data_IF_539793700356
#
_entry.id   IF_539793700356
#
_cell.length_a   1.000
_cell.length_b   1.000
_cell.length_c   1.000
_cell.angle_alpha   90.00
_cell.angle_beta   90.00
_cell.angle_gamma   90.00
#
_symmetry.space_group_name_H-M   'P 1'
#
loop_
_entity.id
_entity.type
_entity.pdbx_description
1 polymer ?
#
# COMPACT_ATOMS: atom_id res chain seq x y z
N UNK A 1 59.22 -61.01 -19.20
CA UNK A 1 58.32 -60.59 -18.28
C UNK A 1 58.76 -58.91 -18.10
N UNK A 2 57.47 -58.54 -18.13
CA UNK A 2 57.39 -56.60 -18.49
C UNK A 2 56.14 -56.57 -17.90
N UNK A 3 56.01 -56.31 -16.74
CA UNK A 3 55.05 -55.70 -15.84
C UNK A 3 54.62 -53.90 -16.32
N UNK A 4 53.76 -53.89 -17.01
CA UNK A 4 52.88 -52.60 -17.15
C UNK A 4 52.54 -51.74 -15.76
N UNK A 5 53.10 -50.83 -15.53
CA UNK A 5 52.85 -50.17 -14.23
C UNK A 5 51.91 -49.04 -14.87
N UNK A 6 50.37 -49.16 -14.51
CA UNK A 6 49.32 -48.21 -14.77
C UNK A 6 49.65 -47.04 -13.85
N UNK A 7 49.86 -45.62 -14.52
CA UNK A 7 50.19 -44.55 -13.83
C UNK A 7 48.84 -43.58 -13.64
N UNK A 8 47.44 -44.01 -12.57
CA UNK A 8 46.74 -43.29 -13.14
C UNK A 8 46.71 -41.19 -12.74
N UNK A 9 46.70 -40.62 -13.86
CA UNK A 9 46.55 -39.32 -13.26
C UNK A 9 45.38 -39.21 -12.37
N UNK A 10 45.41 -37.88 -11.11
CA UNK A 10 44.99 -37.62 -10.17
C UNK A 10 43.97 -36.07 -10.89
N UNK A 11 43.07 -36.21 -11.79
CA UNK A 11 42.48 -34.92 -12.20
C UNK A 11 41.57 -34.34 -10.58
N UNK A 12 42.89 -33.79 -9.84
CA UNK A 12 41.87 -32.82 -8.81
C UNK A 12 41.11 -31.77 -10.01
N UNK A 13 40.28 -31.74 -10.81
CA UNK A 13 39.11 -30.66 -11.45
C UNK A 13 38.97 -29.74 -10.09
N UNK A 14 39.47 -28.74 -9.32
CA UNK A 14 38.61 -27.91 -8.27
C UNK A 14 37.61 -27.18 -9.19
N UNK A 15 36.26 -27.61 -8.64
CA UNK A 15 35.35 -27.04 -9.10
C UNK A 15 35.10 -25.70 -8.85
N UNK A 16 35.84 -24.61 -9.51
CA UNK A 16 35.69 -23.15 -9.48
C UNK A 16 34.19 -22.80 -9.54
N UNK A 17 33.70 -22.71 -8.77
CA UNK A 17 32.32 -22.24 -8.69
C UNK A 17 32.30 -20.57 -8.59
N UNK A 18 32.62 -20.02 -10.02
CA UNK A 18 31.85 -18.84 -9.83
C UNK A 18 31.05 -18.55 -9.85
N UNK A 19 30.84 -17.99 -8.90
CA UNK A 19 29.08 -17.16 -8.64
C UNK A 19 28.88 -16.20 -9.90
N UNK A 20 28.66 -16.39 -10.84
CA UNK A 20 28.43 -15.32 -11.86
C UNK A 20 27.35 -14.72 -10.94
N UNK A 21 27.33 -13.37 -11.11
CA UNK A 21 26.14 -12.56 -10.85
C UNK A 21 25.39 -12.79 -11.48
N UNK A 22 23.82 -13.20 -11.10
CA UNK A 22 22.54 -13.10 -11.30
C UNK A 22 22.56 -11.88 -12.32
N UNK A 23 22.59 -11.77 -13.26
CA UNK A 23 21.57 -11.11 -14.58
C UNK A 23 20.56 -11.16 -14.54
N UNK A 24 19.79 -10.18 -12.96
CA UNK A 24 18.40 -10.01 -13.42
C UNK A 24 17.77 -9.64 -14.83
N UNK A 25 17.10 -10.88 -15.46
CA UNK A 25 16.59 -10.30 -16.83
C UNK A 25 15.98 -8.91 -16.37
N UNK A 26 16.82 -7.97 -17.10
CA UNK A 26 15.74 -6.42 -17.44
C UNK A 26 14.42 -6.87 -17.87
N UNK A 27 13.88 -7.81 -18.12
CA UNK A 27 12.04 -7.67 -18.74
C UNK A 27 11.15 -7.32 -17.51
N UNK A 28 11.59 -7.67 -16.25
CA UNK A 28 11.15 -7.32 -15.40
C UNK A 28 10.76 -5.74 -14.88
N UNK A 29 11.62 -5.06 -15.22
CA UNK A 29 12.17 -3.68 -14.77
C UNK A 29 10.97 -2.53 -16.16
N UNK A 30 10.50 -3.54 -17.28
CA UNK A 30 9.78 -2.91 -18.37
C UNK A 30 8.50 -2.57 -17.54
N UNK A 31 8.19 -3.71 -17.12
CA UNK A 31 6.46 -3.77 -16.62
C UNK A 31 5.86 -2.94 -15.23
N UNK A 32 6.77 -2.35 -14.14
CA UNK A 32 6.79 -1.74 -13.54
C UNK A 32 6.83 -0.11 -13.66
N UNK A 33 7.26 0.29 -14.79
CA UNK A 33 7.11 1.68 -15.36
C UNK A 33 5.88 2.38 -16.12
N UNK A 34 5.09 0.82 -17.00
CA UNK A 34 4.58 0.81 -17.77
C UNK A 34 3.11 1.70 -17.39
N UNK A 35 2.64 2.83 -18.29
CA UNK A 35 1.61 3.56 -17.70
C UNK A 35 2.20 4.63 -16.76
N UNK A 36 3.07 4.42 -16.26
CA UNK A 36 3.87 6.47 -15.97
C UNK A 36 3.69 6.98 -17.23
N UNK A 37 3.17 8.30 -16.98
CA UNK A 37 3.84 9.57 -18.04
C UNK A 37 4.79 10.39 -17.34
N UNK A 38 5.96 10.58 -18.48
CA UNK A 38 6.78 11.16 -17.98
C UNK A 38 5.82 12.94 -18.09
N UNK A 39 7.00 13.43 -16.87
CA UNK A 39 6.10 15.15 -16.48
C UNK A 39 7.13 15.62 -17.37
N UNK A 40 6.23 16.53 -18.29
CA UNK A 40 6.68 17.63 -19.12
C UNK A 40 7.98 18.77 -18.53
N UNK A 41 7.37 18.66 -17.53
CA UNK A 41 8.22 19.78 -16.67
C UNK A 41 8.56 19.01 -14.87
N UNK A 42 9.84 18.62 -14.55
CA UNK A 42 10.13 17.98 -13.70
C UNK A 42 9.92 19.29 -12.15
N UNK A 43 8.65 18.78 -11.15
CA UNK A 43 8.55 19.46 -9.81
C UNK A 43 9.00 18.85 -9.00
N UNK A 44 9.24 19.68 -7.38
CA UNK A 44 9.53 19.45 -6.53
C UNK A 44 8.18 18.92 -5.61
N UNK A 45 6.97 19.81 -6.00
CA UNK A 45 5.80 19.62 -5.54
C UNK A 45 4.45 18.82 -6.02
N UNK A 46 4.28 17.81 -6.30
CA UNK A 46 3.55 17.01 -6.29
C UNK A 46 2.50 16.12 -5.69
N UNK A 47 1.25 16.52 -5.93
CA UNK A 47 -0.26 16.45 -5.23
C UNK A 47 -0.40 15.00 -5.38
N UNK A 48 0.03 14.22 -5.15
CA UNK A 48 -0.43 12.71 -4.94
C UNK A 48 -1.53 12.32 -4.07
N UNK A 49 -2.31 12.25 -5.02
CA UNK A 49 -3.73 11.97 -4.10
C UNK A 49 -4.89 13.10 -4.60
N UNK A 50 -4.26 14.03 -5.25
CA UNK A 50 -5.58 14.97 -5.46
C UNK A 50 -6.11 14.63 -6.87
N UNK A 51 -7.34 15.16 -7.04
CA UNK A 51 -8.09 14.67 -8.46
C UNK A 51 -7.45 14.87 -9.31
N UNK A 52 -7.44 14.83 -10.57
CA UNK A 52 -6.72 14.96 -12.10
C UNK A 52 -8.13 15.20 -12.42
N UNK A 53 -7.55 16.91 -13.47
CA UNK A 53 -8.76 17.22 -14.61
C UNK A 53 -7.98 17.18 -15.72
N UNK A 54 -8.58 16.73 -16.82
CA UNK A 54 -7.59 16.67 -18.26
C UNK A 54 -7.98 17.57 -18.78
N UNK A 55 -6.25 18.32 -19.21
CA UNK A 55 -6.15 19.28 -19.68
C UNK A 55 -5.48 20.14 -18.78
N UNK A 56 -5.79 19.82 -17.58
CA UNK A 56 -5.31 20.85 -16.17
C UNK A 56 -4.04 20.78 -15.54
N UNK A 57 -4.56 19.61 -15.08
CA UNK A 57 -3.29 18.65 -14.26
C UNK A 57 -3.92 18.04 -12.83
N UNK A 58 -3.13 17.77 -11.68
CA UNK A 58 -4.00 17.42 -10.60
C UNK A 58 -4.49 19.01 -9.81
N UNK A 59 -6.14 18.95 -8.74
CA UNK A 59 -6.79 19.72 -9.05
C UNK A 59 -7.07 19.45 -7.35
N UNK A 60 -6.96 20.16 -6.23
CA UNK A 60 -6.84 19.92 -5.03
C UNK A 60 -5.41 19.57 -3.79
N UNK A 61 -6.43 19.01 -3.21
CA UNK A 61 -4.44 18.79 -2.05
C UNK A 61 -4.34 17.49 -2.16
N UNK A 62 -3.25 17.23 -1.97
CA UNK A 62 -2.59 15.91 -2.19
C UNK A 62 -3.41 15.29 -0.84
N UNK A 63 -3.19 13.84 -1.52
CA UNK A 63 -3.63 12.77 -0.01
C UNK A 63 -2.93 13.30 1.40
N UNK A 64 -3.29 12.84 2.33
CA UNK A 64 -3.06 12.84 4.21
C UNK A 64 -1.82 11.90 4.06
N UNK A 65 -0.21 12.62 4.37
CA UNK A 65 0.81 12.18 4.85
C UNK A 65 0.66 10.20 5.06
N UNK A 66 -0.05 9.85 6.04
CA UNK A 66 -0.86 8.71 6.25
C UNK A 66 -1.00 7.55 4.96
N UNK A 67 -1.71 8.54 4.91
CA UNK A 67 -2.12 7.59 3.38
C UNK A 67 -1.26 7.46 2.09
N UNK A 68 -0.09 8.09 2.10
CA UNK A 68 0.77 8.28 1.19
C UNK A 68 1.93 6.84 1.55
N UNK A 69 2.54 6.25 0.60
CA UNK A 69 3.97 5.14 0.66
C UNK A 69 4.94 5.58 -0.05
N UNK A 70 5.63 5.50 -0.17
CA UNK A 70 7.04 5.55 -0.98
C UNK A 70 8.24 4.32 -0.73
N UNK A 71 8.15 3.95 -1.63
CA UNK A 71 9.05 2.93 -2.24
C UNK A 71 9.82 2.95 -2.68
N UNK A 72 10.99 2.80 -2.23
CA UNK A 72 12.24 2.87 -3.34
C UNK A 72 12.33 1.78 -3.83
N UNK A 73 11.99 2.20 -5.34
CA UNK A 73 12.02 1.12 -6.67
C UNK A 73 13.48 0.69 -7.31
N UNK A 74 13.96 1.54 -7.53
CA UNK A 74 15.36 1.58 -7.95
C UNK A 74 16.54 2.42 -7.23
N UNK A 75 17.64 1.99 -7.40
CA UNK A 75 18.86 2.24 -7.45
C UNK A 75 19.20 3.40 -8.78
N UNK A 76 19.40 3.15 -10.36
CA UNK A 76 19.49 3.80 -11.31
C UNK A 76 18.54 3.32 -12.54
N UNK A 77 18.18 4.49 -13.04
CA UNK A 77 17.76 4.32 -14.59
C UNK A 77 18.74 5.10 -15.21
N UNK A 78 19.19 4.42 -16.22
CA UNK A 78 20.00 4.89 -17.74
C UNK A 78 19.32 4.91 -18.77
N UNK A 79 19.80 5.19 -19.85
CA UNK A 79 19.17 5.61 -21.22
C UNK A 79 19.14 3.81 -21.98
N UNK A 80 19.11 2.45 -21.12
CA UNK A 80 18.85 1.35 -21.70
C UNK A 80 17.69 0.87 -21.29
N UNK A 81 16.34 1.68 -20.86
CA UNK A 81 15.76 1.06 -20.86
C UNK A 81 14.54 2.52 -21.89
N UNK A 82 13.52 2.24 -22.32
CA UNK A 82 12.58 2.99 -23.39
C UNK A 82 12.02 4.12 -22.39
N UNK A 83 11.49 3.68 -21.16
CA UNK A 83 11.40 4.68 -20.23
C UNK A 83 12.53 5.55 -19.77
N UNK A 84 13.69 5.07 -19.78
CA UNK A 84 15.21 5.99 -19.61
C UNK A 84 15.29 6.59 -21.05
N UNK A 85 15.23 6.28 -21.68
CA UNK A 85 15.32 7.02 -22.67
C UNK A 85 14.76 8.02 -22.57
N UNK A 86 13.14 7.86 -22.68
CA UNK A 86 12.42 9.25 -22.87
C UNK A 86 12.64 10.10 -21.60
N UNK A 87 12.94 9.61 -20.50
CA UNK A 87 13.15 11.19 -19.40
C UNK A 87 14.47 11.73 -19.71
N UNK A 88 15.41 10.42 -20.04
CA UNK A 88 16.48 11.35 -20.42
C UNK A 88 16.32 12.20 -21.35
N UNK A 89 15.63 12.28 -22.16
CA UNK A 89 15.34 13.06 -23.56
C UNK A 89 14.64 14.21 -22.98
N UNK A 90 13.59 14.37 -22.42
CA UNK A 90 13.05 15.09 -21.72
C UNK A 90 14.27 15.86 -21.16
N UNK A 91 14.91 15.82 -19.94
CA UNK A 91 15.85 16.22 -19.25
C UNK A 91 16.50 17.08 -19.99
N UNK A 92 17.37 16.54 -21.53
CA UNK A 92 17.76 17.30 -22.29
C UNK A 92 16.95 18.29 -22.96
N UNK A 93 15.77 18.30 -23.02
CA UNK A 93 15.08 19.35 -23.67
C UNK A 93 14.98 20.69 -22.77
N UNK A 94 14.57 20.00 -21.33
CA UNK A 94 14.25 20.97 -20.42
C UNK A 94 15.65 21.86 -19.80
N UNK A 95 16.52 21.26 -20.33
CA UNK A 95 18.14 22.27 -20.17
C UNK A 95 18.79 23.03 -21.42
N UNK A 96 17.86 22.69 -22.11
CA UNK A 96 17.84 23.11 -23.62
C UNK A 96 19.37 23.03 -24.23
N UNK A 97 20.02 21.91 -24.00
CA UNK A 97 21.06 21.42 -24.53
C UNK A 97 21.24 21.42 -26.15
N UNK A 98 21.98 21.81 -26.99
CA UNK A 98 22.38 21.47 -28.57
C UNK A 98 22.51 19.94 -28.44
N UNK A 99 22.16 19.38 -29.94
CA UNK A 99 21.96 18.41 -30.17
C UNK A 99 23.08 17.62 -30.15
N UNK A 100 24.17 18.32 -30.53
CA UNK A 100 25.70 17.84 -30.48
C UNK A 100 26.25 17.70 -29.03
N UNK A 101 25.44 18.65 -27.81
CA UNK A 101 26.07 18.37 -25.88
C UNK A 101 25.45 17.31 -25.99
N UNK A 102 24.08 17.12 -26.44
CA UNK A 102 23.28 15.79 -26.32
C UNK A 102 24.17 15.02 -26.39
N UNK A 103 24.49 14.14 -27.63
CA UNK A 103 25.81 13.12 -28.37
C UNK A 103 26.56 12.74 -26.94
N UNK A 104 27.17 14.02 -26.27
CA UNK A 104 28.11 13.97 -25.52
C UNK A 104 28.09 14.09 -24.31
N UNK A 105 26.97 13.98 -23.48
CA UNK A 105 26.20 13.78 -22.38
C UNK A 105 25.28 12.99 -22.17
N UNK A 106 25.91 12.33 -20.70
CA UNK A 106 25.37 11.27 -20.40
C UNK A 106 24.56 11.41 -19.03
N UNK A 107 23.32 11.01 -18.58
CA UNK A 107 22.83 11.23 -17.48
C UNK A 107 22.12 9.90 -16.92
N UNK A 108 21.93 10.14 -15.69
CA UNK A 108 21.78 8.63 -14.90
C UNK A 108 21.17 9.62 -13.57
N UNK A 109 19.81 8.99 -13.51
CA UNK A 109 18.76 8.86 -12.40
C UNK A 109 18.89 8.11 -11.20
N UNK A 110 19.21 8.84 -10.08
CA UNK A 110 19.71 7.64 -8.96
C UNK A 110 18.62 8.37 -7.66
N UNK A 111 18.90 6.89 -6.48
CA UNK A 111 17.90 6.82 -5.73
C UNK A 111 15.89 7.41 -5.77
N UNK A 112 15.66 6.34 -6.99
CA UNK A 112 14.23 6.38 -7.38
C UNK A 112 13.12 5.54 -6.40
N UNK A 113 12.41 6.67 -5.62
CA UNK A 113 11.37 6.48 -5.24
C UNK A 113 9.92 6.35 -5.79
N UNK A 114 9.08 5.65 -5.85
CA UNK A 114 7.56 5.98 -6.14
C UNK A 114 6.89 6.13 -4.77
N UNK A 115 6.59 7.56 -4.84
CA UNK A 115 5.00 7.64 -3.79
C UNK A 115 4.05 7.35 -4.43
N UNK A 116 2.91 6.48 -3.81
CA UNK A 116 1.97 6.24 -3.97
C UNK A 116 1.06 6.01 -2.89
N UNK A 117 -0.59 6.11 -3.45
CA UNK A 117 -1.76 6.34 -2.57
C UNK A 117 -2.24 5.02 -1.61
N UNK A 118 -2.07 4.64 -0.68
CA UNK A 118 -1.95 3.27 0.18
C UNK A 118 -3.91 2.96 -0.09
N UNK A 119 -4.55 4.45 -0.10
CA UNK A 119 -6.06 3.60 0.16
C UNK A 119 -7.07 4.71 -0.58
N UNK A 120 -7.29 4.47 -2.24
CA UNK A 120 -8.27 5.51 -2.71
C UNK A 120 -9.34 5.45 -2.44
N UNK A 121 -10.16 4.70 -1.12
CA UNK A 121 -11.21 4.55 -0.85
C UNK A 121 -11.29 6.01 0.80
N UNK A 122 -9.87 6.75 1.29
CA UNK A 122 -10.27 7.68 1.35
C UNK A 122 -9.92 8.93 1.05
N UNK A 123 -9.91 8.90 -0.12
CA UNK A 123 -10.07 9.79 -0.94
C UNK A 123 -11.17 10.45 -0.96
N UNK A 124 -12.23 11.54 -1.24
CA UNK A 124 -13.36 12.01 -1.21
C UNK A 124 -13.39 11.86 -3.04
N UNK A 125 -13.45 10.80 -3.11
CA UNK A 125 -13.58 10.81 -4.58
C UNK A 125 -15.32 9.97 -5.24
N UNK A 126 -15.50 10.78 -6.37
CA UNK A 126 -16.75 9.92 -7.13
C UNK A 126 -16.77 8.88 -8.15
N UNK A 127 -17.58 8.50 -8.22
CA UNK A 127 -17.70 7.33 -9.60
C UNK A 127 -16.80 7.72 -10.50
N UNK A 128 -15.99 7.61 -11.01
CA UNK A 128 -15.22 7.75 -12.50
C UNK A 128 -14.25 8.89 -12.27
N UNK A 129 -13.78 9.48 -11.07
CA UNK A 129 -13.36 10.82 -10.32
C UNK A 129 -11.65 10.06 -10.75
N UNK A 130 -10.57 10.36 -12.05
CA UNK A 130 -9.07 10.52 -11.90
C UNK A 130 -8.60 11.14 -10.71
N UNK A 131 -7.71 10.67 -10.71
CA UNK A 131 -6.73 10.81 -9.59
C UNK A 131 -5.35 10.69 -9.69
N UNK A 132 -4.42 11.85 -9.65
CA UNK A 132 -2.69 11.29 -9.49
C UNK A 132 -1.96 10.35 -8.33
N UNK A 133 -2.52 8.66 -9.20
CA UNK A 133 -2.13 7.96 -8.13
C UNK A 133 -0.78 7.85 -7.51
N UNK A 134 0.17 7.55 -8.74
CA UNK A 134 1.85 7.53 -8.10
C UNK A 134 2.30 8.74 -8.91
N UNK A 135 3.44 8.95 -8.35
CA UNK A 135 4.64 9.85 -8.72
C UNK A 135 6.16 9.23 -8.41
N UNK A 136 7.01 8.95 -9.63
CA UNK A 136 8.50 8.83 -9.79
C UNK A 136 8.89 10.30 -9.22
N UNK A 137 10.00 10.09 -8.12
CA UNK A 137 10.91 11.11 -7.59
C UNK A 137 12.05 10.69 -7.76
N UNK A 138 13.01 10.75 -8.17
CA UNK A 138 14.66 11.20 -7.66
C UNK A 138 15.44 12.08 -6.91
N UNK A 139 15.98 11.58 -5.88
CA UNK A 139 16.98 11.91 -5.13
C UNK A 139 17.80 12.66 -5.97
N UNK A 140 18.72 12.11 -6.88
CA UNK A 140 20.07 12.72 -7.22
C UNK A 140 20.30 12.28 -9.06
N UNK A 141 20.45 13.21 -9.77
CA UNK A 141 20.92 13.31 -10.89
C UNK A 141 22.44 13.33 -11.22
N UNK A 142 23.23 12.56 -11.65
CA UNK A 142 24.68 12.45 -12.52
C UNK A 142 24.21 12.23 -13.38
N UNK A 143 25.30 13.66 -14.11
CA UNK A 143 25.47 14.28 -15.54
C UNK A 143 27.35 13.75 -15.76
N UNK A 144 27.93 13.23 -17.21
CA UNK A 144 28.95 12.99 -17.19
C UNK A 144 28.60 13.50 -18.64
N UNK A 145 29.71 14.65 -18.82
CA UNK A 145 30.05 15.31 -20.45
C UNK A 145 30.87 15.07 -20.51
N UNK A 146 31.61 15.03 -21.97
CA UNK A 146 32.97 15.56 -22.57
C UNK A 146 33.40 16.95 -22.66
N UNK A 147 34.76 17.19 -22.25
CA UNK A 147 35.56 18.17 -22.02
C UNK A 147 35.15 19.60 -22.57
N UNK A 148 34.80 19.45 -24.06
CA UNK A 148 34.72 20.38 -24.98
C UNK A 148 32.69 20.89 -24.94
N UNK A 149 32.12 20.27 -24.32
CA UNK A 149 30.93 21.04 -23.96
C UNK A 149 30.32 21.24 -22.10
N UNK A 150 31.37 20.70 -21.94
CA UNK A 150 31.04 21.06 -20.27
C UNK A 150 30.54 22.42 -19.94
N UNK A 151 30.90 23.66 -20.27
CA UNK A 151 30.53 25.01 -19.99
C UNK A 151 29.14 25.21 -20.67
N UNK A 152 29.11 24.42 -21.91
CA UNK A 152 26.97 24.50 -22.29
C UNK A 152 26.40 24.26 -20.98
N UNK A 153 26.74 22.45 -20.58
CA UNK A 153 25.70 21.39 -19.73
C UNK A 153 25.95 22.25 -18.50
N UNK A 154 27.02 22.83 -18.03
CA UNK A 154 27.32 23.94 -16.83
C UNK A 154 26.16 24.89 -16.68
N UNK A 155 26.19 25.43 -17.69
CA UNK A 155 25.69 27.05 -18.00
C UNK A 155 23.94 26.76 -17.86
N UNK A 156 23.62 25.79 -18.70
CA UNK A 156 22.35 24.93 -18.68
C UNK A 156 21.76 24.86 -17.34
N UNK A 157 22.64 23.91 -16.63
CA UNK A 157 22.58 23.48 -14.83
C UNK A 157 21.95 24.83 -14.16
N UNK A 158 23.05 25.37 -14.21
CA UNK A 158 22.99 26.63 -13.04
C UNK A 158 22.09 27.17 -13.37
N UNK A 159 21.49 27.57 -14.84
CA UNK A 159 20.11 28.13 -15.09
C UNK A 159 18.81 27.54 -14.52
N UNK A 160 18.73 26.15 -14.61
CA UNK A 160 17.71 25.66 -13.91
C UNK A 160 17.97 25.33 -12.56
N UNK A 161 18.60 24.87 -12.10
CA UNK A 161 18.59 24.05 -10.55
C UNK A 161 19.82 25.02 -9.77
N UNK A 162 20.22 26.20 -10.31
CA UNK A 162 20.94 26.90 -9.18
C UNK A 162 22.40 26.65 -9.00
N UNK A 163 22.98 27.11 -8.22
CA UNK A 163 24.48 27.15 -7.94
C UNK A 163 24.55 26.07 -6.43
N UNK A 164 23.14 26.60 -5.60
CA UNK A 164 23.41 24.93 -4.20
C UNK A 164 23.39 23.58 -4.13
N UNK A 165 22.75 23.66 -5.96
CA UNK A 165 22.11 21.88 -6.05
C UNK A 165 23.31 21.21 -6.85
N UNK A 166 24.32 21.34 -7.13
CA UNK A 166 25.55 21.15 -8.04
C UNK A 166 26.36 20.87 -7.38
N UNK A 167 27.28 19.50 -7.04
CA UNK A 167 28.49 19.09 -6.59
C UNK A 167 29.10 18.75 -7.87
N UNK A 168 30.87 19.40 -8.15
CA UNK A 168 31.67 18.97 -8.70
C UNK A 168 32.65 17.84 -8.57
N UNK A 169 32.81 17.12 -8.90
CA UNK A 169 33.58 16.68 -9.81
C UNK A 169 34.92 16.29 -10.49
N UNK A 170 35.98 17.39 -10.80
CA UNK A 170 36.88 17.37 -11.95
C UNK A 170 37.72 16.44 -12.30
N UNK A 171 37.49 15.69 -13.70
CA UNK A 171 38.60 15.04 -14.37
C UNK A 171 38.27 14.95 -15.78
N UNK A 172 39.49 14.49 -16.70
CA UNK A 172 39.01 14.32 -18.16
C UNK A 172 37.67 14.29 -18.78
N UNK A 173 36.23 13.98 -17.91
CA UNK A 173 35.17 13.63 -18.12
C UNK A 173 34.71 14.31 -16.97
N UNK A 174 34.13 16.00 -17.40
CA UNK A 174 33.55 16.39 -16.13
C UNK A 174 32.11 15.87 -15.64
N UNK A 175 32.60 15.28 -14.36
CA UNK A 175 31.35 14.65 -14.09
C UNK A 175 30.84 15.35 -12.46
N UNK A 176 29.00 15.34 -12.92
CA UNK A 176 28.51 16.86 -12.31
C UNK A 176 27.57 16.04 -11.39
N UNK A 177 27.33 16.19 -10.23
CA UNK A 177 25.97 15.44 -9.27
C UNK A 177 25.17 16.55 -8.61
N UNK A 178 24.13 15.84 -8.79
CA UNK A 178 23.44 17.30 -8.72
C UNK A 178 22.63 16.63 -7.47
N UNK A 179 22.16 17.30 -6.48
CA UNK A 179 20.89 16.77 -5.38
C UNK A 179 19.63 17.23 -6.37
N UNK A 180 18.99 16.40 -6.47
CA UNK A 180 17.49 16.80 -7.06
C UNK A 180 16.33 16.88 -5.66
N UNK A 181 16.90 16.80 -4.59
CA UNK A 181 15.77 16.65 -3.44
C UNK A 181 14.56 16.14 -2.99
N UNK A 182 14.50 14.89 -4.07
CA UNK A 182 13.40 14.16 -4.72
C UNK A 182 12.25 15.07 -5.70
N UNK A 183 12.98 15.60 -7.01
CA UNK A 183 12.17 15.84 -7.79
C UNK A 183 11.74 15.20 -8.88
N UNK A 184 10.24 14.98 -8.87
CA UNK A 184 9.22 14.49 -9.48
C UNK A 184 9.41 14.35 -10.92
N UNK A 185 9.50 13.06 -11.65
CA UNK A 185 9.73 13.01 -13.27
C UNK A 185 8.82 12.34 -14.20
N UNK A 186 8.17 11.74 -13.42
CA UNK A 186 6.91 11.22 -14.25
C UNK A 186 5.71 10.89 -12.84
N UNK A 187 4.42 10.48 -13.43
CA UNK A 187 3.06 10.14 -12.62
C UNK A 187 2.62 9.64 -13.44
N UNK A 188 1.38 8.85 -12.63
CA UNK A 188 0.51 7.77 -13.09
C UNK A 188 -0.80 8.12 -12.61
N UNK A 189 -1.94 8.60 -14.01
CA UNK A 189 -2.84 8.87 -13.49
C UNK A 189 -3.85 7.34 -13.36
N UNK A 190 -4.85 7.18 -12.50
CA UNK A 190 -6.11 5.95 -12.81
C UNK A 190 -7.14 6.61 -12.50
N UNK A 191 -8.20 6.03 -12.80
CA UNK A 191 -9.99 6.55 -12.99
C UNK A 191 -10.08 5.27 -11.76
N UNK A 192 -11.01 5.29 -10.84
CA UNK A 192 -11.84 4.77 -10.23
C UNK A 192 -13.20 4.37 -10.90
N UNK A 193 -13.20 3.23 -11.25
CA UNK A 193 -14.86 2.41 -12.00
C UNK A 193 -15.95 2.40 -10.99
N UNK A 194 -17.11 2.37 -11.51
CA UNK A 194 -18.02 1.73 -10.53
C UNK A 194 -18.04 0.98 -9.46
N UNK A 195 -18.16 1.08 -8.23
CA UNK A 195 -17.86 -0.48 -7.62
C UNK A 195 -18.88 -1.16 -7.82
N UNK A 196 -18.89 -2.21 -7.79
CA UNK A 196 -19.40 -3.52 -7.07
C UNK A 196 -19.50 -4.16 -5.95
N UNK A 197 -20.71 -4.25 -5.31
CA UNK A 197 -20.66 -4.21 -4.05
C UNK A 197 -21.72 -5.94 -3.70
N UNK A 198 -20.85 -7.10 -3.05
CA UNK A 198 -21.65 -8.28 -3.27
C UNK A 198 -21.61 -8.61 -1.30
N UNK A 199 -23.27 -8.82 -1.07
CA UNK A 199 -23.46 -8.98 0.31
C UNK A 199 -23.47 -10.75 0.55
N UNK A 200 -23.21 -11.37 1.91
CA UNK A 200 -23.04 -12.58 2.30
C UNK A 200 -23.41 -12.41 4.01
N UNK A 201 -24.71 -12.59 4.43
CA UNK A 201 -25.52 -12.75 5.20
C UNK A 201 -25.46 -14.01 6.38
N UNK A 202 -24.92 -14.13 7.32
CA UNK A 202 -25.20 -15.61 7.99
C UNK A 202 -25.92 -15.29 9.37
N UNK A 203 -26.67 -16.17 9.83
CA UNK A 203 -27.18 -16.24 11.36
C UNK A 203 -26.46 -16.96 11.83
N UNK A 204 -26.62 -17.14 13.33
CA UNK A 204 -26.15 -17.24 14.40
C UNK A 204 -26.56 -17.05 15.27
N UNK A 205 -26.23 -18.31 15.90
CA UNK A 205 -26.69 -18.44 17.70
C UNK A 205 -25.38 -18.29 19.04
N UNK A 206 -24.19 -18.87 18.41
CA UNK A 206 -23.06 -18.92 18.73
C UNK A 206 -21.59 -17.86 18.65
N UNK A 207 -20.86 -18.02 19.43
CA UNK A 207 -19.86 -16.83 19.25
C UNK A 207 -18.90 -16.81 18.82
N UNK A 208 -18.79 -17.91 17.68
CA UNK A 208 -17.88 -17.90 16.58
C UNK A 208 -18.69 -17.99 15.32
N UNK A 209 -18.43 -17.40 14.08
CA UNK A 209 -18.90 -17.79 13.01
C UNK A 209 -17.68 -17.68 11.95
N UNK A 210 -17.74 -17.91 11.08
CA UNK A 210 -17.00 -18.17 10.01
C UNK A 210 -18.02 -17.47 8.60
N UNK A 211 -17.34 -16.12 7.90
CA UNK A 211 -18.10 -15.83 6.64
C UNK A 211 -17.18 -15.89 5.77
N UNK A 212 -16.92 -16.46 4.58
CA UNK A 212 -15.78 -16.41 3.84
C UNK A 212 -14.82 -16.70 4.88
N UNK A 213 -13.63 -16.04 4.20
CA UNK A 213 -12.05 -16.64 4.65
C UNK A 213 -12.03 -15.88 6.18
N UNK A 214 -13.10 -15.10 6.15
CA UNK A 214 -13.33 -14.35 8.23
C UNK A 214 -13.79 -15.43 9.19
N UNK A 215 -12.97 -15.49 10.65
CA UNK A 215 -13.26 -16.01 11.65
C UNK A 215 -13.85 -14.70 12.31
N UNK A 216 -14.90 -15.06 13.06
CA UNK A 216 -15.97 -13.68 13.75
C UNK A 216 -16.14 -14.30 14.89
N UNK A 217 -15.40 -13.80 16.11
CA UNK A 217 -15.35 -14.66 17.82
C UNK A 217 -15.95 -12.93 18.40
N UNK A 218 -17.08 -13.24 18.78
CA UNK A 218 -18.18 -12.91 19.70
C UNK A 218 -17.69 -12.75 21.14
N UNK A 219 -17.47 -12.37 22.24
CA UNK A 219 -17.70 -12.61 23.58
C UNK A 219 -18.85 -11.64 24.56
N UNK A 220 -19.74 -13.20 24.04
CA UNK A 220 -21.13 -12.13 25.15
C UNK A 220 -20.90 -11.88 26.17
N UNK A 221 -20.31 -12.73 27.22
CA UNK A 221 -19.82 -13.46 28.37
C UNK A 221 -19.14 -11.51 28.92
N UNK A 222 -18.15 -10.98 27.95
CA UNK A 222 -17.40 -9.67 28.61
C UNK A 222 -18.40 -8.27 28.84
N UNK A 223 -19.60 -9.20 27.92
CA UNK A 223 -21.17 -7.90 28.03
C UNK A 223 -21.83 -8.10 28.95
N UNK A 224 -22.04 -8.88 29.76
CA UNK A 224 -23.10 -8.76 30.53
C UNK A 224 -22.54 -8.71 31.94
N UNK A 225 -23.02 -7.61 32.86
CA UNK A 225 -22.87 -8.07 34.52
C UNK A 225 -24.15 -8.47 34.98
N UNK A 226 -23.66 -9.26 36.34
CA UNK A 226 -24.70 -9.81 36.93
C UNK A 226 -24.50 -9.21 38.39
N UNK A 227 -25.43 -8.66 38.44
CA UNK A 227 -25.92 -8.16 40.78
C UNK A 227 -26.53 -9.50 41.16
N UNK A 228 -26.28 -10.09 42.19
CA UNK A 228 -26.63 -10.96 43.03
C UNK A 228 -27.22 -9.88 44.36
N UNK A 229 -27.84 -10.49 44.84
CA UNK A 229 -28.40 -10.06 45.75
C UNK A 229 -27.65 -9.91 47.21
N UNK A 230 -27.27 -9.32 48.23
CA UNK A 230 -26.97 -9.24 49.20
C UNK A 230 -27.40 -10.42 50.26
N UNK A 231 -26.42 -11.05 50.87
CA UNK A 231 -27.37 -11.93 51.57
C UNK A 231 -27.94 -11.15 52.93
N UNK A 232 -29.11 -11.02 53.36
CA UNK A 232 -29.74 -11.18 54.70
C UNK A 232 -29.43 -12.04 55.67
N UNK A 233 -28.05 -11.54 56.77
CA UNK A 233 -27.94 -12.69 57.22
C UNK A 233 -29.01 -12.99 58.36
N UNK A 234 -30.43 -13.91 58.04
CA UNK A 234 -31.17 -13.67 59.00
C UNK A 234 -32.79 -14.64 58.35
N UNK A 235 -32.17 -16.07 58.29
CA UNK A 235 -33.56 -17.07 58.35
C UNK A 235 -34.63 -16.60 57.59
N UNK A 236 -34.71 -17.77 56.60
CA UNK A 236 -35.96 -18.01 55.95
C UNK A 236 -35.95 -19.01 54.33
N UNK A 237 -36.04 -19.84 53.82
CA UNK A 237 -36.25 -20.35 52.58
C UNK A 237 -36.94 -19.67 51.79
N UNK A 238 -37.20 -18.77 51.27
CA UNK A 238 -37.90 -18.31 50.35
C UNK A 238 -36.50 -17.47 48.77
N UNK A 239 -36.52 -18.99 48.33
CA UNK A 239 -35.66 -18.86 46.84
C UNK A 239 -36.06 -18.02 45.68
N UNK A 240 -36.43 -16.54 45.37
CA UNK A 240 -36.79 -16.32 44.64
C UNK A 240 -35.83 -14.49 45.21
N UNK A 241 -34.44 -14.79 44.56
CA UNK A 241 -33.77 -13.93 44.79
C UNK A 241 -33.68 -13.45 43.28
N UNK A 242 -34.27 -12.32 43.01
CA UNK A 242 -34.57 -11.72 41.50
C UNK A 242 -32.74 -11.51 41.23
N UNK A 243 -32.62 -12.65 40.31
CA UNK A 243 -30.92 -12.35 39.58
C UNK A 243 -31.33 -11.51 38.18
N UNK A 244 -30.59 -10.46 38.36
CA UNK A 244 -30.44 -9.10 37.47
C UNK A 244 -29.33 -9.66 36.69
N UNK A 245 -29.08 -9.89 35.57
CA UNK A 245 -27.89 -9.88 35.14
C UNK A 245 -28.61 -8.59 33.46
N UNK A 246 -27.80 -7.85 33.38
CA UNK A 246 -27.80 -6.35 32.42
C UNK A 246 -27.42 -6.89 31.25
N UNK A 247 -26.84 -6.40 30.34
CA UNK A 247 -26.29 -6.21 29.13
C UNK A 247 -25.60 -4.80 29.71
N UNK A 248 -24.48 -4.03 30.98
CA UNK A 248 -23.33 -3.55 30.67
C UNK A 248 -22.68 -2.81 30.35
N UNK A 249 -21.78 -3.75 29.02
CA UNK A 249 -20.83 -3.08 28.67
C UNK A 249 -20.45 -3.77 27.19
N UNK A 250 -20.16 -2.69 26.09
CA UNK A 250 -20.08 -3.17 24.49
C UNK A 250 -19.83 -4.83 24.32
N UNK A 251 -19.91 -5.34 22.93
CA UNK A 251 -20.10 -6.61 22.79
C UNK A 251 -18.41 -6.33 22.14
N UNK A 252 -17.59 -7.04 22.62
CA UNK A 252 -16.42 -7.44 22.45
C UNK A 252 -16.13 -8.55 21.04
N UNK A 253 -15.55 -7.79 19.73
CA UNK A 253 -15.54 -8.58 18.53
C UNK A 253 -14.20 -8.34 18.24
N UNK A 254 -13.66 -9.93 17.91
CA UNK A 254 -12.37 -10.13 16.88
C UNK A 254 -12.52 -10.65 15.18
N UNK A 255 -11.72 -10.29 14.42
CA UNK A 255 -12.31 -10.81 13.46
C UNK A 255 -10.59 -10.88 12.97
N UNK A 256 -10.75 -12.58 12.24
CA UNK A 256 -9.37 -13.24 11.98
C UNK A 256 -9.40 -13.23 10.60
N UNK A 257 -8.47 -13.34 9.88
CA UNK A 257 -8.05 -13.76 8.39
C UNK A 257 -6.78 -14.19 8.25
N UNK A 258 -7.32 -15.71 8.10
CA UNK A 258 -5.83 -16.97 8.30
C UNK A 258 -5.24 -16.55 6.93
N UNK A 259 -5.76 -16.61 5.94
CA UNK A 259 -5.19 -16.42 4.35
C UNK A 259 -4.16 -15.26 4.06
N UNK A 260 -4.82 -14.03 5.14
CA UNK A 260 -3.93 -12.65 5.18
C UNK A 260 -2.97 -12.80 6.06
N UNK A 261 -1.35 -13.16 5.87
CA UNK A 261 -0.62 -13.81 6.45
C UNK A 261 0.29 -12.76 6.96
N UNK A 262 0.77 -13.29 8.56
CA UNK A 262 1.45 -12.21 9.43
C UNK A 262 2.14 -11.36 8.65
N UNK A 263 1.80 -9.99 8.60
CA UNK A 263 2.96 -8.86 8.86
C UNK A 263 3.66 -9.10 9.89
N UNK A 264 4.75 -8.58 10.53
CA UNK A 264 5.41 -8.38 11.72
C UNK A 264 5.02 -8.24 12.87
N UNK A 265 3.11 -8.29 12.90
CA UNK A 265 2.29 -7.96 13.96
C UNK A 265 1.41 -9.58 13.72
N UNK A 266 1.84 -10.41 13.05
CA UNK A 266 0.67 -11.47 13.54
C UNK A 266 -0.20 -11.42 12.24
N UNK A 267 -1.03 -12.68 12.72
CA UNK A 267 -2.20 -12.51 11.20
C UNK A 267 -3.09 -11.52 11.25
N UNK A 268 -3.97 -10.75 10.37
CA UNK A 268 -4.42 -9.90 9.94
C UNK A 268 -5.72 -9.90 11.54
N UNK A 269 -5.79 -9.58 12.77
CA UNK A 269 -6.61 -9.61 13.73
C UNK A 269 -7.46 -7.38 14.00
N UNK A 270 -8.45 -7.99 13.76
CA UNK A 270 -8.95 -6.58 13.92
C UNK A 270 -10.36 -6.48 15.11
N UNK A 271 -9.69 -5.92 16.26
CA UNK A 271 -10.53 -5.61 17.20
C UNK A 271 -11.24 -4.33 17.32
N UNK A 272 -12.90 -4.73 17.70
CA UNK A 272 -13.35 -3.44 17.54
C UNK A 272 -14.89 -3.76 18.97
N UNK A 273 -15.31 -3.14 19.49
CA UNK A 273 -16.47 -2.75 20.37
C UNK A 273 -17.68 -2.32 19.44
N UNK A 274 -18.50 -3.57 20.11
CA UNK A 274 -19.91 -2.56 19.71
C UNK A 274 -21.15 -2.60 20.33
N UNK A 275 -21.13 -1.61 20.71
CA UNK A 275 -22.04 -0.21 21.50
C UNK A 275 -23.43 -1.26 21.70
N UNK A 276 -24.37 -1.32 22.97
CA UNK A 276 -25.48 -2.35 22.76
C UNK A 276 -26.80 -0.74 22.45
N UNK A 277 -27.44 -1.16 22.24
CA UNK A 277 -28.66 -0.25 21.55
C UNK A 277 -29.04 0.72 19.95
N UNK A 278 -28.33 0.13 19.28
CA UNK A 278 -28.29 0.64 18.16
C UNK A 278 -29.16 -0.52 16.95
N UNK A 279 -30.12 -0.48 16.25
CA UNK A 279 -31.35 -1.09 15.55
C UNK A 279 -30.59 -1.55 14.60
N UNK A 280 -29.72 -1.05 14.11
CA UNK A 280 -28.68 -0.31 12.80
C UNK A 280 -27.40 -0.34 13.30
N UNK A 281 -26.31 -1.17 13.17
CA UNK A 281 -25.05 -1.16 13.52
C UNK A 281 -24.27 -0.32 12.04
N UNK A 282 -23.30 0.41 12.45
CA UNK A 282 -22.77 0.88 10.99
C UNK A 282 -21.64 -0.40 10.60
N UNK A 283 -21.26 0.00 9.64
CA UNK A 283 -20.43 -1.16 8.95
C UNK A 283 -18.90 -1.06 9.76
N UNK A 284 -18.26 -1.66 9.99
CA UNK A 284 -17.02 -2.16 10.58
C UNK A 284 -16.00 -2.16 9.58
N UNK A 285 -15.39 -1.55 8.57
CA UNK A 285 -14.48 -2.07 7.76
C UNK A 285 -13.19 -2.82 8.71
N UNK A 286 -13.08 -4.03 8.01
CA UNK A 286 -12.46 -4.93 8.62
C UNK A 286 -11.04 -5.34 7.58
N UNK A 287 -11.13 -5.04 5.83
CA UNK A 287 -9.83 -5.28 5.56
C UNK A 287 -10.06 -4.13 4.52
N UNK A 288 -8.84 -3.99 3.85
CA UNK A 288 -8.41 -3.41 2.29
C UNK A 288 -7.26 -3.79 1.84
N UNK A 289 -8.10 -4.36 0.29
CA UNK A 289 -6.88 -4.52 -0.42
C UNK A 289 -6.92 -3.99 -1.68
N UNK A 290 -5.17 -4.05 -1.72
CA UNK A 290 -5.19 -3.69 -3.66
C UNK A 290 -4.41 -4.02 -4.31
N UNK A 291 -5.04 -4.44 -5.60
CA UNK A 291 -4.46 -5.10 -6.56
C UNK A 291 -4.18 -4.26 -7.78
N UNK A 292 -3.43 -4.53 -8.68
CA UNK A 292 -3.10 -3.65 -9.61
C UNK A 292 -4.42 -3.01 -10.83
N UNK A 293 -5.02 -3.54 -10.91
CA UNK A 293 -6.74 -3.37 -11.36
C UNK A 293 -7.52 -2.93 -10.49
N UNK A 294 -7.62 -3.46 -9.40
CA UNK A 294 -9.10 -3.26 -8.18
C UNK A 294 -8.39 -3.09 -6.79
N UNK A 295 -9.62 -1.81 -6.19
CA UNK A 295 -9.23 -1.97 -4.58
C UNK A 295 -10.21 -2.34 -4.19
N UNK A 296 -10.29 -2.90 -2.77
CA UNK A 296 -11.68 -3.94 -2.32
C UNK A 296 -11.58 -3.88 -0.98
N UNK A 297 -12.55 -3.29 -0.36
CA UNK A 297 -13.30 -3.04 0.61
C UNK A 297 -13.97 -4.21 1.72
N UNK A 298 -13.50 -4.39 2.63
CA UNK A 298 -14.28 -5.40 2.94
C UNK A 298 -15.10 -5.15 4.27
N UNK A 299 -16.32 -5.20 4.45
CA UNK A 299 -16.98 -4.38 6.13
C UNK A 299 -17.84 -5.40 6.56
N UNK A 300 -18.07 -5.41 8.13
CA UNK A 300 -18.79 -6.06 8.56
C UNK A 300 -20.54 -5.20 9.28
N UNK A 301 -21.35 -5.98 8.93
CA UNK A 301 -22.33 -4.90 10.11
C UNK A 301 -22.87 -6.57 10.88
N UNK A 302 -23.16 -6.24 12.14
CA UNK A 302 -23.55 -7.19 13.10
C UNK A 302 -24.67 -6.82 13.67
N UNK A 303 -25.40 -7.66 13.83
CA UNK A 303 -26.98 -7.49 14.29
C UNK A 303 -27.07 -8.62 15.46
N UNK A 304 -26.40 -8.40 16.73
CA UNK A 304 -26.21 -9.74 17.92
C UNK A 304 -27.64 -9.18 18.62
N UNK A 305 -28.49 -10.19 19.11
CA UNK A 305 -29.65 -10.46 20.28
C UNK A 305 -29.35 -11.04 21.31
N UNK A 306 -28.53 -10.78 21.99
CA UNK A 306 -28.53 -11.74 23.28
C UNK A 306 -29.58 -12.10 23.88
N UNK A 307 -29.39 -13.76 24.48
CA UNK A 307 -30.54 -14.29 25.28
C UNK A 307 -29.99 -14.93 26.25
N UNK A 308 -29.93 -13.71 27.55
CA UNK A 308 -28.96 -13.62 28.97
C UNK A 308 -29.97 -14.52 30.04
N UNK A 309 -30.60 -15.47 29.22
CA UNK A 309 -31.28 -16.46 30.17
C UNK A 309 -30.98 -17.87 30.60
N UNK A 310 -29.59 -18.21 30.66
CA UNK A 310 -28.56 -19.33 30.44
C UNK A 310 -27.81 -18.97 31.59
N UNK A 311 -28.21 -17.97 32.40
CA UNK A 311 -26.67 -17.83 33.65
C UNK A 311 -26.64 -18.90 34.94
N UNK A 312 -26.04 -19.55 34.76
CA UNK A 312 -25.97 -20.43 36.18
C UNK A 312 -26.04 -19.79 37.71
N UNK A 313 -24.72 -18.74 37.56
CA UNK A 313 -24.70 -18.76 38.82
C UNK A 313 -23.94 -17.33 38.79
N UNK A 314 -24.10 -16.47 39.84
CA UNK A 314 -23.11 -15.63 40.52
C UNK A 314 -22.16 -14.82 40.01
N UNK A 315 -21.41 -16.17 40.26
CA UNK A 315 -20.15 -15.87 40.21
C UNK A 315 -19.39 -16.35 38.71
N UNK A 316 -20.50 -16.88 37.88
CA UNK A 316 -19.89 -17.61 36.65
C UNK A 316 -21.19 -17.71 35.79
N UNK A 317 -20.79 -17.04 34.53
CA UNK A 317 -21.58 -16.73 33.62
C UNK A 317 -21.33 -17.71 32.03
N UNK A 318 -22.29 -19.00 32.47
CA UNK A 318 -22.12 -20.18 31.46
C UNK A 318 -22.58 -20.02 30.72
N UNK A 319 -22.58 -19.76 29.28
CA UNK A 319 -23.49 -19.82 28.11
C UNK A 319 -24.24 -18.97 27.83
N UNK A 320 -24.19 -17.63 27.90
CA UNK A 320 -25.24 -16.69 27.28
C UNK A 320 -24.73 -16.82 25.82
N UNK A 321 -25.98 -17.01 25.10
CA UNK A 321 -26.47 -17.58 23.32
C UNK A 321 -27.03 -16.39 22.70
N UNK A 322 -26.55 -16.62 21.25
CA UNK A 322 -27.49 -15.06 20.60
C UNK A 322 -28.73 -15.60 20.22
N UNK A 323 -29.87 -15.16 20.70
CA UNK A 323 -31.11 -15.56 19.31
C UNK A 323 -30.71 -15.93 18.12
N UNK A 324 -31.44 -16.94 17.22
CA UNK A 324 -31.95 -16.98 15.95
C UNK A 324 -31.69 -15.69 14.75
N UNK A 325 -32.54 -14.76 15.31
CA UNK A 325 -32.45 -13.55 14.88
C UNK A 325 -31.12 -12.88 14.71
N UNK A 326 -30.34 -13.29 15.43
CA UNK A 326 -28.97 -12.67 15.08
C UNK A 326 -28.28 -13.10 13.89
N UNK A 327 -27.71 -11.93 13.50
CA UNK A 327 -26.76 -11.99 12.03
C UNK A 327 -25.75 -11.33 11.56
N UNK A 328 -24.83 -12.01 10.75
CA UNK A 328 -23.49 -10.87 10.14
C UNK A 328 -23.43 -10.48 8.78
N UNK A 329 -23.73 -9.26 8.11
CA UNK A 329 -23.88 -8.95 7.15
C UNK A 329 -22.19 -8.66 7.07
N UNK A 330 -20.89 -9.32 6.07
CA UNK A 330 -20.28 -9.16 5.31
C UNK A 330 -20.60 -8.40 3.62
N UNK A 331 -19.96 -7.37 3.60
CA UNK A 331 -20.07 -6.15 2.37
C UNK A 331 -18.69 -5.99 1.67
N UNK A 332 -18.60 -7.21 0.46
CA UNK A 332 -17.24 -6.45 -0.23
C UNK A 332 -18.02 -5.49 -1.15
N UNK A 333 -17.35 -4.20 -1.44
CA UNK A 333 -17.17 -3.48 -2.34
C UNK A 333 -15.86 -3.43 -3.19
N UNK A 334 -15.79 -3.50 -4.22
CA UNK A 334 -14.58 -3.87 -5.56
C UNK A 334 -14.44 -2.77 -6.39
N UNK A 335 -13.84 -1.71 -6.13
CA UNK A 335 -13.50 -0.85 -7.09
C UNK A 335 -12.83 -0.90 -8.29
N UNK A 336 -13.15 -1.33 -9.64
CA UNK A 336 -12.19 -1.49 -10.51
C UNK A 336 -11.00 -0.02 -11.18
N UNK A 337 -9.70 -0.13 -11.15
CA UNK A 337 -8.75 0.92 -11.23
C UNK A 337 -8.43 0.54 -12.37
N UNK A 338 -8.49 1.59 -13.12
CA UNK A 338 -8.38 1.60 -14.95
C UNK A 338 -7.23 3.10 -14.72
N UNK A 339 -5.82 2.41 -15.56
CA UNK A 339 -4.91 3.37 -15.48
C UNK A 339 -5.35 4.23 -17.00
N UNK A 340 -5.23 5.56 -16.84
CA UNK A 340 -5.73 6.19 -17.98
C UNK A 340 -4.31 6.48 -18.95
N UNK A 341 -4.94 5.60 -19.97
CA UNK A 341 -3.47 5.74 -21.20
C UNK A 341 -2.72 6.80 -21.78
N UNK A 342 -3.60 8.09 -21.70
CA UNK A 342 -2.58 9.35 -21.83
C UNK A 342 -3.13 10.44 -21.02
N UNK A 343 -3.04 10.61 -19.41
CA UNK A 343 -3.65 12.17 -19.31
C UNK A 343 -3.02 12.87 -19.41
N UNK A 344 -3.43 13.86 -20.67
CA UNK A 344 -3.01 15.11 -20.88
C UNK A 344 -2.97 15.99 -20.01
N UNK A 345 -2.18 17.28 -19.55
CA UNK A 345 -2.03 18.46 -19.21
C UNK A 345 -0.75 19.25 -19.57
N UNK A 346 -1.09 20.35 -19.91
CA UNK A 346 -0.15 21.22 -20.73
C UNK A 346 0.88 21.92 -19.12
N UNK A 347 2.11 21.38 -19.49
CA UNK A 347 3.55 21.50 -18.51
C UNK A 347 3.30 20.67 -17.33
N UNK A 348 2.87 19.84 -17.69
CA UNK A 348 2.98 18.52 -16.28
C UNK A 348 3.57 17.19 -16.63
#
# INVERSE_FOLDING_TARGET
MNKTIIILPLMLAVSSCTLLPKIENNASNFEKFKGFKIMDIPREDVNVGAQWQQGFGPTGEAANPENLISTKSYTIIDSKTQFGVEIISNFYKILNLSPIAQNHTSVLLEDIKIVTVKNLTELDLSANTQVLYEAISVGNISIKTDSSYAAEVESALLKKFGNSNISLNSHKLSSKKINANDLFVAYRVVAMGKPTITEKTKRFTEGSIQIDDFIINLNPNAAINCMCGKYAIGNGPTFQEKRQCEIQHPLKVSVENHLLGKTASGGMKKLFDIPWNRTTQDYQNIHTSQHNASYKVEKIQINAVLNSKAVNSCLFIQGSTFYDRSNIKLVTITYPIHPVQKPVASGW
#
